data_IF_775462704105
#
_entry.id   IF_775462704105
#
_cell.length_a   1.000
_cell.length_b   1.000
_cell.length_c   1.000
_cell.angle_alpha   90.00
_cell.angle_beta   90.00
_cell.angle_gamma   90.00
#
_symmetry.space_group_name_H-M   'P 1'
#
loop_
_entity.id
_entity.type
_entity.pdbx_description
1 polymer ?
#
# COMPACT_ATOMS: atom_id res chain seq x y z
N UNK A 1 -21.63 -28.76 -21.28
CA UNK A 1 -20.19 -28.29 -21.76
C UNK A 1 -19.98 -26.70 -20.74
N UNK A 2 -21.13 -26.04 -20.30
CA UNK A 2 -20.86 -25.35 -19.60
C UNK A 2 -20.21 -25.47 -17.95
N UNK A 3 -20.51 -26.48 -17.44
CA UNK A 3 -20.38 -26.50 -16.07
C UNK A 3 -18.31 -26.22 -15.62
N UNK A 4 -17.73 -27.13 -17.02
CA UNK A 4 -16.05 -26.89 -16.41
C UNK A 4 -15.38 -25.84 -16.68
N UNK A 5 -16.16 -24.92 -17.71
CA UNK A 5 -16.02 -23.65 -17.47
C UNK A 5 -15.61 -22.66 -16.09
N UNK A 6 -16.66 -23.03 -15.01
CA UNK A 6 -16.95 -22.98 -13.72
C UNK A 6 -15.32 -22.57 -13.12
N UNK A 7 -15.28 -24.26 -12.85
CA UNK A 7 -14.06 -24.95 -12.64
C UNK A 7 -12.53 -24.63 -12.76
N UNK A 8 -12.25 -24.34 -14.19
CA UNK A 8 -11.55 -23.56 -14.71
C UNK A 8 -11.17 -22.14 -14.24
N UNK A 9 -11.96 -21.74 -14.07
CA UNK A 9 -11.87 -20.35 -13.25
C UNK A 9 -11.42 -20.41 -11.47
N UNK A 10 -11.58 -20.80 -11.12
CA UNK A 10 -11.35 -21.62 -9.38
C UNK A 10 -10.34 -22.20 -9.36
N UNK A 11 -9.44 -23.27 -10.67
CA UNK A 11 -8.29 -23.06 -10.84
C UNK A 11 -7.17 -22.23 -11.19
N UNK A 12 -7.71 -20.83 -11.64
CA UNK A 12 -6.31 -20.04 -11.85
C UNK A 12 -6.44 -19.17 -9.96
N UNK A 13 -5.07 -19.89 -9.87
CA UNK A 13 -3.96 -18.97 -8.44
C UNK A 13 -5.12 -17.60 -7.95
N UNK A 14 -5.75 -17.45 -6.87
CA UNK A 14 -6.55 -16.43 -6.59
C UNK A 14 -4.65 -15.52 -6.07
N UNK A 15 -4.22 -15.00 -6.78
CA UNK A 15 -3.08 -14.00 -5.90
C UNK A 15 -3.77 -13.29 -4.83
N UNK A 16 -3.85 -13.77 -3.36
CA UNK A 16 -3.88 -12.72 -2.47
C UNK A 16 -2.63 -12.06 -1.84
N UNK A 17 -2.08 -10.80 -1.89
CA UNK A 17 -1.06 -10.16 -1.54
C UNK A 17 -1.36 -9.98 0.09
N UNK A 18 -1.26 -10.93 0.80
CA UNK A 18 -1.41 -10.87 2.09
C UNK A 18 0.13 -10.84 2.51
N UNK A 19 1.18 -10.30 2.69
CA UNK A 19 2.15 -10.40 3.91
C UNK A 19 2.24 -10.68 5.24
N UNK A 20 3.01 -11.27 5.54
CA UNK A 20 3.06 -11.81 6.77
C UNK A 20 2.07 -13.29 7.30
N UNK A 21 1.92 -13.75 8.48
CA UNK A 21 1.57 -14.44 9.03
C UNK A 21 0.11 -15.16 9.83
N UNK A 22 -0.04 -16.08 10.66
CA UNK A 22 -1.17 -16.01 11.44
C UNK A 22 -1.47 -15.25 12.28
N UNK A 23 -0.60 -14.51 12.89
CA UNK A 23 -0.52 -13.79 13.82
C UNK A 23 -0.29 -12.16 13.64
N UNK A 24 0.53 -11.66 12.59
CA UNK A 24 0.01 -10.25 12.14
C UNK A 24 0.06 -10.54 10.24
N UNK A 25 -0.60 -9.67 10.17
CA UNK A 25 -0.67 -9.85 8.65
C UNK A 25 -0.99 -8.55 7.79
N UNK A 26 -0.47 -7.88 6.85
CA UNK A 26 -0.61 -6.73 5.91
C UNK A 26 -1.80 -7.06 4.62
N UNK A 27 -2.74 -6.63 4.40
CA UNK A 27 -3.06 -6.39 3.00
C UNK A 27 -3.25 -5.21 2.44
N UNK A 28 -2.43 -5.20 1.28
CA UNK A 28 -2.35 -3.86 0.43
C UNK A 28 -3.14 -3.90 -0.93
N UNK A 29 -4.10 -3.22 -1.39
CA UNK A 29 -4.36 -3.22 -2.74
C UNK A 29 -4.34 -1.77 -3.59
N UNK A 30 -4.83 -1.56 -4.45
CA UNK A 30 -4.63 -0.30 -4.95
C UNK A 30 -3.57 -0.88 -6.67
N UNK A 31 -3.28 0.13 -7.28
CA UNK A 31 -3.03 0.21 -8.63
C UNK A 31 -1.74 1.20 -8.44
N UNK A 32 -0.51 1.36 -9.37
CA UNK A 32 0.24 2.20 -9.59
C UNK A 32 -0.76 3.72 -10.03
N UNK A 33 -1.64 3.64 -10.64
CA UNK A 33 -2.48 4.96 -11.67
C UNK A 33 -3.93 4.96 -10.92
N UNK A 34 -3.94 3.96 -10.06
CA UNK A 34 -4.99 3.55 -9.47
C UNK A 34 -5.51 5.15 -8.47
N UNK A 35 -6.52 5.20 -7.85
CA UNK A 35 -6.90 6.76 -6.92
C UNK A 35 -5.98 6.48 -5.69
N UNK A 36 -5.77 5.62 -4.68
CA UNK A 36 -5.17 5.40 -3.82
C UNK A 36 -4.26 4.07 -3.97
N UNK A 37 -3.23 4.06 -3.00
CA UNK A 37 -3.06 2.40 -2.12
C UNK A 37 -3.61 2.42 -0.77
N UNK A 38 -4.48 1.06 -0.61
CA UNK A 38 -5.01 1.23 0.51
C UNK A 38 -4.19 0.19 0.98
N UNK A 39 -4.27 0.16 2.79
CA UNK A 39 -3.31 -0.79 3.45
C UNK A 39 -4.30 -1.10 4.65
N UNK A 40 -4.90 -2.68 4.79
CA UNK A 40 -5.37 -3.08 6.21
C UNK A 40 -3.90 -3.87 6.77
N UNK A 41 -3.70 -3.37 8.02
CA UNK A 41 -2.93 -4.40 9.12
C UNK A 41 -3.81 -4.85 9.84
N UNK A 42 -3.40 -6.80 10.14
CA UNK A 42 -3.68 -7.22 11.14
C UNK A 42 -2.95 -7.72 12.18
N UNK A 43 -3.71 -7.98 13.64
CA UNK A 43 -2.89 -8.66 14.81
C UNK A 43 -1.65 -7.85 15.21
N UNK A 44 -2.36 -6.59 15.00
CA UNK A 44 -1.48 -5.66 15.92
C UNK A 44 -2.13 -5.42 17.36
N UNK A 45 -0.68 -6.25 18.45
CA UNK A 45 -1.47 -6.12 19.81
C UNK A 45 -2.29 -5.25 20.19
N UNK A 46 -3.45 -4.89 20.98
CA UNK A 46 -3.77 -3.72 21.66
C UNK A 46 -3.03 -3.23 22.75
N UNK A 47 -3.46 -1.76 22.75
CA UNK A 47 -2.32 -1.47 23.56
C UNK A 47 -0.78 -0.69 22.84
N UNK A 48 -0.41 -1.02 21.73
CA UNK A 48 0.57 -0.62 21.03
C UNK A 48 0.63 0.96 21.12
N UNK A 49 1.37 1.92 20.43
CA UNK A 49 1.35 3.14 20.68
C UNK A 49 1.74 3.64 18.78
N UNK A 50 0.55 3.90 18.69
CA UNK A 50 1.23 4.01 16.52
C UNK A 50 1.06 5.83 16.54
N UNK A 51 2.10 6.45 16.28
CA UNK A 51 2.48 7.48 15.74
C UNK A 51 1.98 7.72 14.26
N UNK A 52 1.50 8.28 13.22
CA UNK A 52 1.24 8.64 11.83
C UNK A 52 2.65 9.38 11.25
N UNK A 53 3.67 9.81 12.12
CA UNK A 53 4.91 10.85 11.99
C UNK A 53 6.01 9.31 11.86
N UNK A 54 5.97 8.31 12.62
CA UNK A 54 6.49 7.53 12.51
C UNK A 54 6.21 6.39 11.26
N UNK A 55 5.39 6.26 11.15
CA UNK A 55 4.85 5.42 9.47
C UNK A 55 5.66 6.29 8.44
N UNK A 56 5.12 7.86 8.44
CA UNK A 56 5.39 8.44 7.29
C UNK A 56 6.96 8.85 7.15
N UNK A 57 7.67 8.80 8.58
CA UNK A 57 9.20 8.55 7.88
C UNK A 57 9.71 7.51 7.23
N UNK A 58 9.36 6.37 7.25
CA UNK A 58 9.85 4.90 6.60
C UNK A 58 9.06 5.06 5.43
N UNK A 59 7.70 5.96 4.74
CA UNK A 59 7.31 6.63 3.16
C UNK A 59 8.50 7.18 2.67
N UNK A 60 8.44 8.20 3.60
CA UNK A 60 9.45 9.63 3.00
C UNK A 60 10.63 8.79 2.38
N UNK A 61 11.48 7.65 3.35
CA UNK A 61 12.65 7.08 2.93
C UNK A 61 12.20 6.19 1.29
N UNK A 62 11.10 5.56 1.20
CA UNK A 62 10.69 4.95 0.13
C UNK A 62 10.31 5.30 -1.02
N UNK A 63 9.66 6.73 -1.00
CA UNK A 63 9.09 7.65 -1.75
C UNK A 63 10.60 7.91 -2.86
N UNK A 64 10.00 8.44 -4.71
CA UNK A 64 10.61 8.49 -5.38
C UNK A 64 11.01 10.02 -5.16
N UNK A 65 11.78 10.37 -6.11
CA UNK A 65 12.50 11.93 -5.44
C UNK A 65 13.11 12.00 -4.59
N UNK A 66 13.15 11.33 -3.47
CA UNK A 66 14.17 11.88 -2.39
C UNK A 66 15.77 12.00 -2.90
N UNK A 67 16.27 11.56 -3.79
CA UNK A 67 17.49 11.47 -3.82
C UNK A 67 18.22 11.67 -5.56
N UNK A 68 18.87 12.18 -6.12
CA UNK A 68 19.42 12.44 -7.34
C UNK A 68 19.33 11.23 -8.06
N UNK A 69 20.03 10.10 -7.75
CA UNK A 69 20.23 8.49 -8.43
C UNK A 69 18.45 7.69 -8.41
N UNK A 70 17.72 8.52 -8.35
CA UNK A 70 15.91 7.93 -8.94
C UNK A 70 15.33 8.84 -9.61
N UNK A 71 14.56 8.55 -9.85
CA UNK A 71 13.34 8.44 -10.93
C UNK A 71 12.67 10.18 -10.42
N UNK A 72 12.97 11.41 -11.53
CA UNK A 72 12.46 12.25 -11.24
C UNK A 72 11.18 12.59 -11.02
N UNK A 73 10.33 11.67 -10.88
CA UNK A 73 8.76 11.64 -10.34
C UNK A 73 8.80 11.99 -9.07
N UNK A 74 7.93 12.99 -8.83
CA UNK A 74 7.95 13.32 -7.12
C UNK A 74 6.55 13.21 -6.72
N UNK A 75 6.04 12.39 -5.22
CA UNK A 75 4.81 11.94 -4.53
C UNK A 75 4.86 11.89 -3.45
N UNK A 76 4.17 12.84 -2.92
CA UNK A 76 4.80 13.04 -1.91
C UNK A 76 3.59 11.71 -0.45
N UNK A 77 3.20 10.49 -1.21
CA UNK A 77 3.29 9.47 -0.15
C UNK A 77 2.86 9.72 0.84
N UNK A 78 1.34 10.62 1.22
CA UNK A 78 1.17 10.67 2.66
C UNK A 78 0.08 9.52 3.13
N UNK A 79 0.72 9.47 4.39
CA UNK A 79 -0.03 8.24 4.83
C UNK A 79 -0.91 8.86 5.79
N UNK A 80 -2.06 8.15 5.50
CA UNK A 80 -4.01 8.70 6.28
C UNK A 80 -4.22 7.44 6.97
N UNK A 81 -4.23 7.64 8.46
CA UNK A 81 -5.00 6.23 9.06
C UNK A 81 -6.39 6.67 9.26
N UNK A 82 -7.37 5.45 8.99
CA UNK A 82 -8.49 5.18 9.18
C UNK A 82 -9.46 4.73 10.22
N UNK A 83 -8.67 3.70 10.27
CA UNK A 83 -9.57 3.26 11.67
C UNK A 83 -8.30 2.25 12.81
N UNK A 84 -8.84 1.70 14.01
CA UNK A 84 -7.61 0.58 14.55
C UNK A 84 -6.78 1.19 15.72
N UNK A 85 -7.43 2.80 15.69
CA UNK A 85 -6.33 3.55 16.86
C UNK A 85 -7.39 4.44 17.77
N UNK A 86 -7.29 4.75 18.99
CA UNK A 86 -8.29 5.09 20.08
C UNK A 86 -6.96 5.97 21.31
N UNK A 87 -7.86 6.97 21.84
CA UNK A 87 -7.12 7.52 22.74
C UNK A 87 -8.00 8.25 23.63
N UNK A 88 -7.65 8.55 24.39
CA UNK A 88 -9.02 9.83 25.66
C UNK A 88 -8.15 11.09 25.48
N UNK A 89 -7.31 11.22 24.68
CA UNK A 89 -7.00 12.48 24.04
C UNK A 89 -7.37 12.51 22.91
N UNK A 90 -8.54 13.02 22.71
CA UNK A 90 -9.30 12.84 21.36
C UNK A 90 -8.64 14.12 20.41
N UNK A 91 -8.36 15.37 20.79
CA UNK A 91 -7.12 16.35 20.18
C UNK A 91 -5.69 16.15 19.47
N UNK A 92 -5.73 15.02 20.19
CA UNK A 92 -4.21 14.49 19.87
C UNK A 92 -4.36 13.22 18.47
N UNK A 93 -5.37 12.47 19.20
CA UNK A 93 -6.10 11.16 17.87
C UNK A 93 -6.54 12.06 16.84
N UNK A 94 -7.28 12.64 16.42
CA UNK A 94 -7.89 13.45 15.41
C UNK A 94 -7.08 14.56 14.97
N UNK A 95 -5.66 14.74 15.28
CA UNK A 95 -4.84 15.38 14.61
C UNK A 95 -4.48 15.41 13.20
N UNK A 96 -4.90 13.79 12.61
CA UNK A 96 -4.17 13.78 11.40
C UNK A 96 -4.54 14.76 10.24
N UNK A 97 -4.37 14.16 8.89
CA UNK A 97 -4.37 14.92 7.45
C UNK A 97 -6.22 15.39 7.49
N UNK A 98 -7.06 16.59 7.60
CA UNK A 98 -8.46 16.50 7.22
C UNK A 98 -8.21 15.85 5.54
N UNK A 99 -9.90 15.43 5.59
CA UNK A 99 -10.11 14.65 4.96
C UNK A 99 -11.49 14.96 4.03
N UNK A 100 -11.38 15.41 2.99
CA UNK A 100 -12.92 16.10 2.25
C UNK A 100 -12.75 14.88 1.17
N UNK A 101 -14.33 14.32 0.85
CA UNK A 101 -14.84 13.56 -0.10
C UNK A 101 -15.95 14.30 -0.73
N UNK A 102 -16.06 14.53 -1.90
CA UNK A 102 -17.61 14.90 -2.53
C UNK A 102 -17.96 13.86 -3.59
N UNK A 103 -19.29 13.77 -3.33
CA UNK A 103 -19.87 12.20 -4.50
C UNK A 103 -21.47 12.83 -4.44
N UNK A 104 -21.21 13.54 -5.45
CA UNK A 104 -22.49 14.33 -6.13
C UNK A 104 -22.70 15.51 -5.67
N UNK A 105 -23.68 15.33 -4.73
CA UNK A 105 -24.55 16.67 -3.56
C UNK A 105 -23.99 16.38 -2.59
N UNK A 106 -23.13 15.42 -2.30
CA UNK A 106 -23.10 15.08 -0.68
C UNK A 106 -21.25 15.57 -0.60
N UNK A 107 -21.08 16.57 0.32
CA UNK A 107 -19.68 17.06 0.91
C UNK A 107 -19.48 16.08 2.18
N UNK A 108 -18.56 15.47 2.63
CA UNK A 108 -17.88 14.90 3.52
C UNK A 108 -16.72 15.60 3.55
N UNK A 109 -16.85 16.20 5.50
CA UNK A 109 -15.43 15.88 6.11
C UNK A 109 -15.21 15.47 7.24
N UNK A 110 -14.04 14.94 7.35
CA UNK A 110 -13.43 14.23 8.27
C UNK A 110 -12.18 14.26 8.95
N UNK A 111 -11.65 13.72 10.22
CA UNK A 111 -10.45 14.11 10.18
C UNK A 111 -9.30 12.78 9.93
N UNK A 112 -8.53 12.38 9.65
CA UNK A 112 -7.68 11.14 10.37
C UNK A 112 -7.06 11.23 11.43
N UNK A 113 -6.80 9.83 11.69
CA UNK A 113 -5.76 9.95 12.97
C UNK A 113 -4.42 10.25 12.64
N UNK A 114 -3.60 10.69 13.78
CA UNK A 114 -2.56 11.04 14.39
C UNK A 114 -1.73 10.30 14.98
N UNK A 115 -2.19 9.89 15.56
CA UNK A 115 -1.47 8.58 16.77
C UNK A 115 -2.82 8.43 17.85
N UNK A 116 -1.87 6.89 18.25
CA UNK A 116 -3.24 6.51 19.42
C UNK A 116 -2.84 5.30 19.89
N UNK A 117 -3.68 4.90 20.87
CA UNK A 117 -2.89 3.24 21.04
C UNK A 117 -3.79 2.20 20.37
N UNK A 118 -3.36 1.19 19.24
CA UNK A 118 -4.01 -0.10 18.82
C UNK A 118 -4.84 -0.68 19.39
N UNK A 119 -6.31 -0.51 19.02
CA UNK A 119 -7.34 -1.38 19.84
C UNK A 119 -7.27 -2.80 19.58
N UNK A 120 -6.74 -3.42 18.65
CA UNK A 120 -6.33 -4.82 18.11
C UNK A 120 -7.30 -5.39 17.06
N UNK A 121 -8.17 -4.41 16.56
CA UNK A 121 -8.85 -4.18 15.69
C UNK A 121 -7.95 -4.02 14.27
N UNK A 122 -8.57 -4.29 13.15
CA UNK A 122 -7.61 -3.63 12.20
C UNK A 122 -7.18 -2.37 11.68
N UNK A 123 -6.06 -2.23 11.66
CA UNK A 123 -5.91 -0.94 11.51
C UNK A 123 -5.74 -0.33 10.00
N UNK A 124 -6.84 0.24 9.47
CA UNK A 124 -7.00 0.53 7.62
C UNK A 124 -6.17 1.82 7.65
N UNK A 125 -5.26 2.30 6.75
CA UNK A 125 -4.66 3.26 6.14
C UNK A 125 -4.62 3.74 4.82
N UNK A 126 -4.80 4.99 4.57
CA UNK A 126 -4.76 5.11 2.86
C UNK A 126 -3.63 5.75 2.41
N UNK A 127 -2.79 5.95 1.13
CA UNK A 127 -1.89 6.66 0.69
C UNK A 127 -2.53 7.28 -0.86
N UNK A 128 -3.06 8.71 -0.71
CA UNK A 128 -3.85 9.15 -2.19
C UNK A 128 -2.57 9.26 -3.69
N UNK A 129 -3.14 8.84 -5.03
CA UNK A 129 -2.48 8.88 -5.56
C UNK A 129 -2.28 10.53 -6.65
N UNK A 130 -1.52 11.19 -6.20
CA UNK A 130 -1.51 12.35 -7.02
C UNK A 130 -0.91 12.89 -8.83
N UNK A 131 -0.29 11.90 -8.99
CA UNK A 131 0.87 12.30 -9.96
C UNK A 131 0.48 11.40 -11.26
N UNK A 132 -0.04 11.64 -11.66
CA UNK A 132 -0.73 10.18 -12.85
C UNK A 132 -0.80 10.35 -14.24
N UNK A 133 0.33 9.65 -15.03
CA UNK A 133 0.10 10.40 -16.55
C UNK A 133 -0.05 8.78 -17.19
N UNK A 134 -1.12 8.76 -17.24
CA UNK A 134 -2.07 7.25 -18.04
C UNK A 134 -2.14 7.32 -19.16
N UNK A 135 -1.82 8.53 -19.97
CA UNK A 135 -1.52 8.42 -21.57
C UNK A 135 -1.14 8.00 -22.19
N UNK A 136 0.68 7.93 -21.60
CA UNK A 136 1.61 7.44 -22.16
C UNK A 136 1.43 5.49 -21.98
N UNK A 137 0.25 4.71 -21.61
CA UNK A 137 0.30 3.72 -21.43
C UNK A 137 -1.12 3.30 -22.57
N UNK A 138 -1.90 3.78 -23.31
CA UNK A 138 -2.38 3.63 -23.93
C UNK A 138 -2.84 2.32 -25.05
N UNK A 139 -1.52 2.47 -25.71
CA UNK A 139 -1.09 1.18 -26.55
C UNK A 139 -1.21 -0.34 -25.37
N UNK A 140 -0.81 -0.20 -24.37
CA UNK A 140 -0.56 -1.22 -23.89
C UNK A 140 -2.11 -1.68 -22.85
N UNK A 141 -3.25 -0.84 -23.02
CA UNK A 141 -4.35 -1.52 -22.54
C UNK A 141 -5.06 -2.67 -22.95
N UNK A 142 -6.15 -2.99 -22.07
CA UNK A 142 -6.90 -3.99 -22.63
C UNK A 142 -6.26 -5.32 -23.00
N UNK A 143 -7.43 -6.27 -23.19
CA UNK A 143 -7.21 -7.60 -23.43
C UNK A 143 -6.06 -8.28 -24.94
N UNK A 144 -5.71 -6.79 -25.47
CA UNK A 144 -4.80 -7.22 -26.75
C UNK A 144 -3.76 -6.29 -26.96
N UNK A 145 -3.65 -5.49 -25.72
CA UNK A 145 -2.94 -4.64 -25.69
C UNK A 145 -0.98 -5.29 -25.64
N UNK A 146 -0.34 -4.48 -25.77
CA UNK A 146 0.86 -5.46 -25.83
C UNK A 146 1.83 -5.20 -24.50
N UNK A 147 2.46 -5.84 -24.34
CA UNK A 147 3.45 -6.57 -23.51
C UNK A 147 4.77 -5.82 -23.16
N UNK A 148 5.21 -5.26 -22.37
CA UNK A 148 6.92 -4.85 -22.33
C UNK A 148 7.24 -5.49 -22.15
N UNK A 149 8.49 -5.62 -22.68
CA UNK A 149 9.63 -6.62 -23.02
C UNK A 149 10.36 -6.63 -21.55
N UNK A 150 10.56 -7.49 -21.01
CA UNK A 150 11.44 -7.43 -20.01
C UNK A 150 10.27 -7.38 -18.56
N UNK A 151 9.41 -6.85 -18.81
CA UNK A 151 8.40 -6.37 -17.72
C UNK A 151 7.22 -7.38 -16.77
N UNK A 152 6.75 -7.48 -16.06
CA UNK A 152 5.41 -8.51 -15.51
C UNK A 152 4.31 -8.57 -16.44
N UNK A 153 4.22 -7.55 -16.73
CA UNK A 153 3.03 -7.23 -18.38
C UNK A 153 2.24 -8.76 -18.44
N UNK A 154 3.62 -9.42 -19.21
CA UNK A 154 3.10 -10.55 -19.92
C UNK A 154 2.34 -11.67 -18.98
N UNK A 155 3.38 -11.97 -17.85
CA UNK A 155 2.68 -12.93 -16.67
C UNK A 155 1.15 -12.09 -16.13
N UNK A 156 1.29 -11.18 -15.71
CA UNK A 156 -0.13 -10.66 -15.19
C UNK A 156 -0.93 -10.90 -16.14
N UNK A 157 -1.11 -10.74 -17.83
CA UNK A 157 -2.06 -10.58 -18.64
C UNK A 157 -2.56 -12.38 -18.93
N UNK A 158 -1.55 -13.40 -18.87
CA UNK A 158 -1.81 -14.45 -18.46
C UNK A 158 -2.52 -14.82 -17.35
N UNK A 159 -1.91 -14.26 -16.26
CA UNK A 159 -2.69 -14.59 -14.49
C UNK A 159 -4.56 -14.15 -14.69
N UNK A 160 -4.43 -12.85 -15.05
CA UNK A 160 -5.59 -12.27 -15.41
C UNK A 160 -7.00 -12.46 -16.19
N UNK A 161 -6.25 -13.08 -17.70
CA UNK A 161 -6.88 -13.09 -18.96
C UNK A 161 -7.00 -12.07 -19.72
N UNK A 162 -5.63 -11.32 -19.73
CA UNK A 162 -5.94 -9.75 -20.02
C UNK A 162 -6.85 -8.80 -19.29
N UNK A 163 -7.02 -9.05 -17.89
CA UNK A 163 -7.94 -8.39 -17.41
C UNK A 163 -6.95 -7.71 -16.29
N UNK A 164 -6.07 -6.88 -16.53
CA UNK A 164 -4.78 -6.53 -15.74
C UNK A 164 -4.84 -4.46 -16.35
N UNK A 165 -4.66 -3.73 -15.20
CA UNK A 165 -4.29 -2.41 -14.94
C UNK A 165 -2.63 -2.42 -15.58
N UNK A 166 -2.52 -2.32 -16.45
CA UNK A 166 -0.87 -1.99 -16.68
C UNK A 166 -0.05 -0.57 -16.49
N UNK A 167 -0.94 0.24 -16.48
CA UNK A 167 -0.63 1.83 -16.18
C UNK A 167 0.38 1.61 -14.86
N UNK A 168 1.63 2.17 -15.31
CA UNK A 168 2.47 2.52 -14.16
C UNK A 168 3.13 1.15 -13.84
N UNK A 169 2.65 -0.08 -14.56
CA UNK A 169 3.34 -1.09 -14.05
C UNK A 169 2.16 -1.53 -13.37
N UNK A 170 0.81 -1.10 -12.79
CA UNK A 170 -0.55 -1.89 -11.94
C UNK A 170 0.01 -2.05 -10.85
N UNK A 171 -0.77 -3.03 -10.27
CA UNK A 171 -0.58 -3.54 -8.84
C UNK A 171 1.36 -4.48 -8.87
N UNK A 172 2.07 -4.39 -10.10
CA UNK A 172 3.54 -4.93 -9.73
C UNK A 172 4.73 -3.90 -9.55
N UNK A 173 3.78 -2.37 -10.14
CA UNK A 173 4.70 -1.07 -9.46
C UNK A 173 5.53 -1.10 -7.98
N UNK A 174 6.11 -1.07 -8.29
CA UNK A 174 7.12 -0.81 -6.83
C UNK A 174 6.23 0.49 -6.06
N UNK A 175 5.48 0.97 -6.33
CA UNK A 175 4.26 1.66 -5.50
C UNK A 175 3.72 0.67 -4.82
N UNK A 176 3.31 -0.24 -4.72
CA UNK A 176 2.16 -1.11 -4.31
C UNK A 176 3.25 -1.46 -2.56
N UNK A 177 4.46 -1.40 -2.86
CA UNK A 177 5.23 -1.48 -1.31
C UNK A 177 5.22 -0.28 -0.67
N UNK A 178 4.09 -0.01 -0.96
CA UNK A 178 3.77 1.47 0.37
C UNK A 178 3.31 0.27 1.90
N UNK A 179 2.18 -0.36 1.15
CA UNK A 179 1.59 -1.18 1.59
C UNK A 179 2.88 -1.84 2.87
N UNK A 180 3.68 -2.59 2.40
CA UNK A 180 4.53 -3.34 3.22
C UNK A 180 5.32 -2.50 3.94
N UNK A 181 5.41 -1.33 3.43
CA UNK A 181 6.41 -0.23 4.53
C UNK A 181 5.07 0.38 5.56
N UNK A 182 4.13 0.88 5.05
CA UNK A 182 3.08 0.95 6.44
C UNK A 182 2.59 -0.44 7.51
N UNK A 183 2.64 -1.59 7.05
CA UNK A 183 2.97 -2.86 8.08
C UNK A 183 3.74 -3.12 8.57
N UNK A 184 5.04 -3.33 7.92
CA UNK A 184 6.40 -3.24 7.93
C UNK A 184 6.82 -1.88 9.43
N UNK A 185 6.44 -0.94 9.43
CA UNK A 185 6.67 0.43 10.47
C UNK A 185 5.98 -0.58 11.48
N UNK A 186 4.05 -0.59 11.18
CA UNK A 186 3.53 -1.10 12.47
C UNK A 186 4.16 -2.26 13.21
N UNK A 187 4.47 -3.61 12.55
CA UNK A 187 5.35 -4.54 13.24
C UNK A 187 6.57 -4.06 13.85
N UNK A 188 7.21 -3.13 13.30
CA UNK A 188 8.86 -2.78 13.85
C UNK A 188 8.76 -2.08 15.39
N UNK A 189 7.27 -1.33 15.17
CA UNK A 189 6.67 -0.79 16.60
C UNK A 189 6.60 -1.75 17.51
N UNK A 190 5.70 -3.25 17.07
CA UNK A 190 5.23 -3.96 17.94
C UNK A 190 6.32 -4.45 18.70
N UNK A 191 7.19 -5.03 17.86
CA UNK A 191 8.74 -5.59 18.07
C UNK A 191 9.42 -5.05 18.74
N UNK A 192 9.24 -3.73 18.54
CA UNK A 192 10.61 -2.60 19.76
C UNK A 192 9.58 -2.74 21.03
N UNK A 193 8.34 -2.27 21.15
CA UNK A 193 8.04 -2.19 22.36
C UNK A 193 7.42 -3.27 23.12
N UNK A 194 7.34 -4.35 23.00
CA UNK A 194 6.98 -5.74 23.59
C UNK A 194 8.51 -6.73 23.61
N UNK A 195 9.40 -6.37 22.43
CA UNK A 195 9.90 -7.49 22.60
C UNK A 195 11.56 -6.52 23.13
N UNK A 196 11.61 -5.13 22.99
CA UNK A 196 12.73 -4.44 22.30
C UNK A 196 13.40 -5.55 21.66
N UNK A 197 13.12 -5.38 20.48
CA UNK A 197 13.97 -5.76 19.17
C UNK A 197 13.93 -4.69 18.14
N UNK A 198 15.27 -4.61 17.67
CA UNK A 198 15.65 -3.23 16.91
C UNK A 198 16.04 -4.08 15.59
N UNK A 199 15.51 -3.99 14.58
CA UNK A 199 16.30 -4.15 12.91
C UNK A 199 16.69 -2.94 12.31
N UNK A 200 18.16 -3.55 11.97
CA UNK A 200 18.98 -2.63 11.30
C UNK A 200 18.72 -3.24 9.78
N UNK A 201 19.44 -2.95 8.87
CA UNK A 201 20.06 -2.84 7.55
C UNK A 201 21.13 -1.92 6.66
N UNK A 202 21.53 -2.57 6.52
CA UNK A 202 22.85 -1.43 5.55
C UNK A 202 23.21 -2.60 4.04
N UNK A 203 23.61 -1.74 3.42
CA UNK A 203 24.19 -2.23 2.14
C UNK A 203 25.39 -3.02 2.52
N UNK A 204 25.96 -4.12 1.95
CA UNK A 204 27.04 -4.48 2.06
C UNK A 204 27.84 -4.59 0.96
N UNK A 205 27.38 -4.52 -0.36
CA UNK A 205 27.83 -4.65 -1.65
C UNK A 205 27.15 -4.16 -2.79
N UNK A 206 28.22 -2.94 -3.83
CA UNK A 206 27.64 -2.48 -4.84
C UNK A 206 28.47 -2.87 -5.77
N UNK A 207 27.98 -3.81 -6.73
CA UNK A 207 28.96 -4.54 -8.06
C UNK A 207 30.07 -5.08 -7.25
N UNK A 208 31.24 -5.32 -8.32
CA UNK A 208 32.61 -5.41 -7.92
C UNK A 208 33.01 -5.16 -6.08
N UNK A 209 32.21 -3.77 -5.98
CA UNK A 209 32.73 -2.94 -5.14
C UNK A 209 31.90 -3.05 -3.45
#
# INVERSE_FOLDING_TARGET
RTANRTFDVLKKEMYMEILGGPLFGVAGAGESHGPAISTTVFGCPPGTWIERSRVQHFLDRRRPGSNKLGTPRREDDKVIFLSGLYSDDHERLLAGPKLSLEMGDLSLQTQAYEAGYSTGEPIAAIVLSAAKRSADYEQFSGQQGEVRPGHTDLVKHYQSGGHVDVRGGGRSSYRSTISDVIGGSIARTVLHEHFNTHIFSSICQVGPL
#
